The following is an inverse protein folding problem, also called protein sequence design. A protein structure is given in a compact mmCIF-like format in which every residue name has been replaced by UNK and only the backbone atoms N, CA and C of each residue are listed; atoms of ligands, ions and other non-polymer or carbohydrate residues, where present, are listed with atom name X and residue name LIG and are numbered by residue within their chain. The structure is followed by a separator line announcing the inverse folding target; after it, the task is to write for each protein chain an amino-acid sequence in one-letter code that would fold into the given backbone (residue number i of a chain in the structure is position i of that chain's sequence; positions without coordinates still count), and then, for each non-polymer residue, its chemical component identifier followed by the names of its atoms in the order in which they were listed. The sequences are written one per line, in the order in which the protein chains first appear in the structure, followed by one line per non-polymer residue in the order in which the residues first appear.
data_IF_590719498911
#
_entry.id   IF_590719498911
#
_cell.length_a   1.000
_cell.length_b   1.000
_cell.length_c   1.000
_cell.angle_alpha   90.00
_cell.angle_beta   90.00
_cell.angle_gamma   90.00
#
_symmetry.space_group_name_H-M   'P 1'
#
loop_
_entity.id
_entity.type
_entity.pdbx_description
1 polymer ?
#
# COMPACT_ATOMS: atom_id res chain seq x y z
N UNK A 1 -20.59 -69.17 45.84
CA UNK A 1 -19.63 -69.28 45.01
C UNK A 1 -19.61 -67.72 44.46
N UNK A 2 -19.14 -67.50 44.23
CA UNK A 2 -18.78 -66.08 42.88
C UNK A 2 -17.26 -65.01 43.20
N UNK A 3 -16.18 -65.49 42.37
CA UNK A 3 -15.01 -65.05 42.64
C UNK A 3 -15.20 -63.23 41.86
N UNK A 4 -14.73 -62.39 42.86
CA UNK A 4 -14.40 -61.14 42.41
C UNK A 4 -13.24 -60.93 41.48
N UNK A 5 -13.42 -60.72 40.01
CA UNK A 5 -12.58 -60.47 39.31
C UNK A 5 -12.04 -58.68 39.18
N UNK A 6 -11.18 -58.60 39.74
CA UNK A 6 -10.21 -57.60 40.06
C UNK A 6 -9.33 -57.31 38.74
N UNK A 7 -10.18 -56.48 38.19
CA UNK A 7 -8.93 -56.04 36.66
C UNK A 7 -7.92 -55.05 37.11
N UNK A 8 -6.81 -55.34 36.98
CA UNK A 8 -5.89 -54.54 37.01
C UNK A 8 -6.11 -53.28 35.82
N UNK A 9 -6.86 -52.13 36.30
CA UNK A 9 -7.03 -50.92 35.53
C UNK A 9 -6.34 -49.97 36.16
N UNK A 10 -5.62 -49.40 35.27
CA UNK A 10 -5.13 -47.99 35.41
C UNK A 10 -3.76 -47.28 34.75
N UNK A 11 -2.48 -48.17 34.93
CA UNK A 11 -1.54 -47.55 34.75
C UNK A 11 -1.06 -47.36 33.02
N UNK A 12 -1.39 -48.24 31.95
CA UNK A 12 -1.42 -48.21 30.72
C UNK A 12 -2.18 -47.01 29.81
N UNK A 13 -3.01 -46.51 30.56
CA UNK A 13 -4.28 -45.72 30.04
C UNK A 13 -4.02 -44.02 30.32
N UNK A 14 -3.38 -43.90 31.35
CA UNK A 14 -2.76 -42.61 31.50
C UNK A 14 -1.61 -41.83 30.73
N UNK A 15 -0.69 -43.24 30.24
CA UNK A 15 0.51 -43.31 29.87
C UNK A 15 -0.09 -42.75 28.55
N UNK A 16 -1.03 -43.38 27.69
CA UNK A 16 -1.53 -42.99 26.54
C UNK A 16 -2.42 -41.47 26.14
N UNK A 17 -3.09 -40.94 27.32
CA UNK A 17 -3.49 -40.24 26.85
C UNK A 17 -2.39 -38.83 27.06
N UNK A 18 -1.82 -38.89 27.92
CA UNK A 18 -0.16 -38.00 28.29
C UNK A 18 0.40 -38.56 26.53
N UNK A 19 0.64 -38.95 25.77
CA UNK A 19 1.43 -39.50 24.60
C UNK A 19 0.11 -38.12 23.66
N UNK A 20 -1.05 -38.17 23.64
CA UNK A 20 -1.66 -37.73 22.80
C UNK A 20 -1.67 -36.57 23.37
N UNK A 21 -2.12 -35.96 24.60
CA UNK A 21 -1.36 -34.20 24.58
C UNK A 21 -0.27 -33.87 24.33
N UNK A 22 0.82 -34.66 24.24
CA UNK A 22 2.18 -34.18 23.96
C UNK A 22 1.73 -33.90 22.21
N UNK A 23 1.50 -35.27 21.42
CA UNK A 23 1.16 -34.91 20.52
C UNK A 23 0.43 -34.00 19.93
N UNK A 24 -0.54 -33.64 20.29
CA UNK A 24 -1.76 -32.52 20.33
C UNK A 24 -1.00 -31.24 20.72
N UNK A 25 0.41 -31.31 21.49
CA UNK A 25 0.84 -30.25 21.54
C UNK A 25 1.61 -29.46 20.44
N UNK A 26 2.52 -30.45 20.26
CA UNK A 26 3.25 -30.94 19.36
C UNK A 26 2.97 -30.23 17.93
N UNK A 27 1.15 -30.38 17.47
CA UNK A 27 0.57 -30.25 16.26
C UNK A 27 -0.12 -28.56 16.34
N UNK A 28 0.18 -28.38 17.92
CA UNK A 28 -0.54 -26.89 18.11
C UNK A 28 0.80 -26.27 17.76
N UNK A 29 2.21 -25.99 18.28
CA UNK A 29 3.28 -25.78 18.16
C UNK A 29 3.78 -25.53 16.80
N UNK A 30 3.55 -26.80 15.69
CA UNK A 30 3.75 -26.62 14.39
C UNK A 30 2.87 -25.36 13.67
N UNK A 31 1.51 -25.55 13.90
CA UNK A 31 0.67 -24.69 13.48
C UNK A 31 0.87 -23.22 14.14
N UNK A 32 1.19 -23.02 14.71
CA UNK A 32 1.18 -21.65 15.64
C UNK A 32 2.71 -21.00 15.13
N UNK A 33 3.70 -22.20 14.36
CA UNK A 33 5.36 -21.56 13.67
C UNK A 33 4.80 -21.49 12.21
N UNK A 34 3.87 -22.04 12.20
CA UNK A 34 3.33 -21.80 10.34
C UNK A 34 2.61 -20.32 10.13
N UNK A 35 1.68 -19.98 10.73
CA UNK A 35 0.74 -18.63 11.06
C UNK A 35 1.79 -17.63 11.54
N UNK A 36 2.38 -17.89 12.72
CA UNK A 36 3.85 -16.79 13.04
C UNK A 36 4.50 -16.18 11.35
N UNK A 37 5.05 -17.47 10.40
CA UNK A 37 5.65 -17.05 9.72
C UNK A 37 5.38 -16.56 8.29
N UNK A 38 3.82 -17.18 8.31
CA UNK A 38 2.43 -16.56 7.51
C UNK A 38 2.24 -14.75 8.11
N UNK A 39 2.22 -15.01 8.79
CA UNK A 39 2.21 -13.20 9.42
C UNK A 39 2.91 -12.38 9.11
N UNK A 40 4.29 -12.67 9.51
CA UNK A 40 5.61 -11.84 9.37
C UNK A 40 6.01 -12.13 7.94
N UNK A 41 5.37 -12.70 6.93
CA UNK A 41 5.64 -12.56 5.79
C UNK A 41 4.94 -11.35 5.14
N UNK A 42 3.07 -11.39 5.53
CA UNK A 42 2.43 -10.10 5.26
C UNK A 42 2.56 -9.12 6.01
N UNK A 43 3.12 -8.79 7.12
CA UNK A 43 3.70 -7.28 7.92
C UNK A 43 4.73 -7.25 7.28
N UNK A 44 5.82 -7.62 5.94
CA UNK A 44 7.02 -7.14 5.65
C UNK A 44 6.21 -6.81 4.26
N UNK A 45 5.11 -7.69 4.00
CA UNK A 45 4.91 -6.66 2.22
C UNK A 45 3.62 -5.30 3.06
N UNK A 46 3.53 -5.83 3.98
CA UNK A 46 2.49 -4.01 4.81
C UNK A 46 3.46 -3.28 4.24
N UNK A 47 4.56 -3.74 4.56
CA UNK A 47 5.86 -2.31 5.74
C UNK A 47 6.46 -2.36 4.25
N UNK A 48 6.72 -2.99 3.57
CA UNK A 48 7.41 -2.97 1.92
C UNK A 48 6.44 -1.67 0.89
N UNK A 49 4.93 -1.81 1.07
CA UNK A 49 4.18 -0.70 0.27
C UNK A 49 4.36 0.24 1.16
N UNK A 50 4.60 0.29 2.34
CA UNK A 50 4.42 1.57 3.09
C UNK A 50 5.40 2.64 3.11
N UNK A 51 7.31 1.87 3.03
CA UNK A 51 8.22 2.58 2.90
C UNK A 51 7.75 2.74 0.58
N UNK A 52 7.40 2.05 -0.02
CA UNK A 52 7.09 2.53 -1.25
C UNK A 52 6.30 3.78 -1.47
N UNK A 53 4.96 3.91 -0.40
CA UNK A 53 4.83 4.82 -0.98
C UNK A 53 4.99 6.36 -0.17
N UNK A 54 5.66 6.22 0.63
CA UNK A 54 6.28 7.34 1.25
C UNK A 54 7.74 7.79 0.55
N UNK A 55 7.89 6.93 -0.17
CA UNK A 55 9.23 6.82 -1.43
C UNK A 55 8.56 7.54 -2.70
N UNK A 56 7.65 7.02 -2.88
CA UNK A 56 6.40 8.07 -3.92
C UNK A 56 6.45 9.45 -3.46
N UNK A 57 6.09 9.47 -2.33
CA UNK A 57 5.55 11.27 -1.67
C UNK A 57 7.22 12.02 -1.73
N UNK A 58 8.12 11.00 -1.31
CA UNK A 58 8.67 12.13 -1.50
C UNK A 58 9.41 12.62 -2.50
N UNK A 59 9.60 11.73 -3.88
CA UNK A 59 10.09 11.52 -5.44
C UNK A 59 9.48 13.04 -5.63
N UNK A 60 7.54 12.95 -5.43
CA UNK A 60 6.87 13.90 -5.88
C UNK A 60 7.44 15.05 -5.23
N UNK A 61 7.35 14.93 -3.39
CA UNK A 61 8.09 16.71 -2.98
C UNK A 61 9.13 17.05 -3.66
N UNK A 62 9.77 16.18 -4.18
CA UNK A 62 11.24 16.70 -4.75
C UNK A 62 10.99 17.23 -6.06
N UNK A 63 10.24 16.69 -6.74
CA UNK A 63 9.60 17.70 -8.46
C UNK A 63 9.08 18.73 -7.88
N UNK A 64 8.37 18.63 -6.57
CA UNK A 64 7.47 20.03 -6.83
C UNK A 64 8.76 20.95 -6.20
N UNK A 65 9.51 20.82 -5.49
CA UNK A 65 10.25 22.12 -5.44
C UNK A 65 10.97 22.24 -6.65
N UNK A 66 11.20 21.20 -7.51
CA UNK A 66 12.12 21.81 -8.93
C UNK A 66 10.66 22.10 -9.99
N UNK A 67 9.51 21.92 -9.62
CA UNK A 67 8.37 23.02 -10.52
C UNK A 67 8.69 24.50 -9.78
N UNK A 68 8.14 24.32 -8.74
CA UNK A 68 8.45 25.65 -7.99
C UNK A 68 9.62 26.71 -8.69
N UNK A 69 10.89 26.06 -8.56
CA UNK A 69 12.22 26.86 -9.16
C UNK A 69 12.19 27.24 -10.54
N UNK A 70 11.61 26.07 -11.64
CA UNK A 70 11.29 26.34 -12.42
C UNK A 70 10.24 27.72 -13.05
N UNK A 71 9.45 27.72 -12.13
CA UNK A 71 8.21 28.38 -12.20
C UNK A 71 8.12 29.98 -12.07
N UNK A 72 9.41 29.96 -10.82
CA UNK A 72 9.87 31.18 -10.37
C UNK A 72 10.90 32.03 -11.63
N UNK A 73 11.70 30.84 -11.84
CA UNK A 73 12.27 31.30 -13.17
C UNK A 73 12.16 31.97 -14.27
N UNK A 74 10.97 31.20 -14.64
CA UNK A 74 9.95 31.56 -15.88
C UNK A 74 9.28 32.73 -15.66
N UNK A 75 8.42 33.57 -14.30
CA UNK A 75 8.06 34.63 -13.97
C UNK A 75 9.21 35.37 -13.75
N UNK A 76 9.90 35.25 -13.58
CA UNK A 76 10.55 36.22 -13.04
C UNK A 76 11.96 36.16 -14.74
N UNK A 77 11.77 35.89 -15.99
CA UNK A 77 12.33 35.97 -17.29
C UNK A 77 11.25 36.63 -18.12
N UNK A 78 9.87 36.18 -17.99
CA UNK A 78 8.72 36.99 -18.52
C UNK A 78 8.81 38.35 -18.35
N UNK A 79 8.65 39.24 -19.67
CA UNK A 79 7.99 40.35 -19.81
C UNK A 79 6.86 40.66 -19.63
N UNK A 80 5.94 39.40 -20.26
CA UNK A 80 4.36 39.55 -19.79
C UNK A 80 3.41 38.72 -19.86
N UNK A 81 2.31 38.46 -19.15
CA UNK A 81 1.18 37.83 -18.88
C UNK A 81 1.32 36.73 -20.12
N UNK A 82 1.61 36.91 -21.32
CA UNK A 82 0.95 35.80 -22.40
C UNK A 82 2.23 35.08 -22.13
N UNK A 83 3.36 35.33 -22.35
CA UNK A 83 5.01 34.97 -22.81
C UNK A 83 5.06 33.59 -21.34
N UNK A 84 4.70 33.83 -20.37
CA UNK A 84 4.02 33.16 -19.07
C UNK A 84 3.46 32.22 -19.36
N UNK A 85 1.76 32.46 -19.95
CA UNK A 85 0.77 31.64 -20.39
C UNK A 85 1.51 30.54 -21.28
N UNK A 86 1.78 30.82 -22.43
CA UNK A 86 2.47 30.31 -23.22
C UNK A 86 4.17 29.45 -22.66
N UNK A 87 4.58 29.66 -21.75
CA UNK A 87 5.75 28.86 -21.13
C UNK A 87 5.16 28.11 -20.27
N UNK A 88 4.57 27.62 -19.07
CA UNK A 88 3.19 27.02 -18.36
C UNK A 88 2.54 26.06 -19.22
N UNK A 89 1.87 26.41 -20.39
CA UNK A 89 1.39 25.25 -21.26
C UNK A 89 2.03 23.94 -21.37
N UNK A 90 3.59 24.42 -21.67
CA UNK A 90 4.36 22.93 -22.23
C UNK A 90 5.15 22.57 -20.87
N UNK A 91 4.90 22.72 -19.79
CA UNK A 91 5.02 22.14 -18.37
C UNK A 91 3.29 21.01 -18.58
N UNK A 92 4.10 20.14 -17.70
CA UNK A 92 3.50 19.26 -17.56
C UNK A 92 2.34 18.82 -16.03
N UNK A 93 1.33 18.79 -16.35
CA UNK A 93 0.05 18.98 -15.15
C UNK A 93 0.04 17.61 -14.56
N UNK A 94 0.18 16.70 -15.16
CA UNK A 94 0.01 15.19 -14.29
C UNK A 94 1.81 14.38 -14.19
N UNK A 95 2.03 13.76 -13.03
CA UNK A 95 2.79 12.89 -12.47
C UNK A 95 2.63 12.38 -11.91
N UNK A 96 3.34 10.93 -11.93
CA UNK A 96 2.73 9.48 -11.66
C UNK A 96 4.35 8.74 -11.35
N UNK A 97 3.94 8.33 -10.00
CA UNK A 97 5.52 7.62 -8.77
C UNK A 97 4.75 6.48 -8.46
N UNK A 98 5.82 5.49 -9.26
CA UNK A 98 5.07 4.23 -9.28
C UNK A 98 5.47 3.62 -7.31
N UNK A 99 4.59 3.23 -7.04
CA UNK A 99 4.64 2.46 -5.46
C UNK A 99 4.56 0.90 -5.69
N UNK A 100 3.75 0.23 -6.69
CA UNK A 100 4.37 -1.53 -6.84
C UNK A 100 3.63 -1.26 -8.55
N UNK A 101 4.16 -2.67 -9.24
CA UNK A 101 3.79 -3.05 -10.45
C UNK A 101 2.08 -2.57 -11.01
N UNK A 102 1.13 -2.39 -9.75
CA UNK A 102 -0.33 -2.08 -9.82
C UNK A 102 -1.03 -1.06 -9.65
N UNK A 103 0.02 0.01 -8.89
CA UNK A 103 -0.68 1.32 -7.84
C UNK A 103 0.88 2.17 -8.41
N UNK A 104 0.25 3.57 -8.59
CA UNK A 104 0.90 4.71 -8.29
C UNK A 104 0.56 5.70 -7.93
N UNK A 105 1.03 6.76 -7.40
CA UNK A 105 1.06 7.69 -6.96
C UNK A 105 0.77 9.08 -8.12
N UNK A 106 -0.51 9.46 -8.44
CA UNK A 106 -0.73 10.17 -9.41
C UNK A 106 -0.39 11.98 -9.00
N UNK A 107 -0.20 13.07 -8.97
CA UNK A 107 -0.24 14.39 -8.55
C UNK A 107 -0.40 14.85 -9.61
N UNK A 108 -1.53 15.88 -9.43
CA UNK A 108 -1.94 16.74 -10.94
C UNK A 108 -1.43 18.01 -10.38
N UNK A 109 -0.97 19.17 -10.95
CA UNK A 109 -0.45 20.62 -10.82
C UNK A 109 -2.05 21.93 -11.97
N UNK A 110 -1.96 22.53 -10.87
CA UNK A 110 -2.77 23.56 -12.07
C UNK A 110 -1.47 24.90 -11.57
N UNK A 111 -1.52 25.80 -12.83
CA UNK A 111 -0.72 27.06 -13.14
C UNK A 111 -1.05 28.20 -13.14
N UNK A 112 -2.16 28.62 -11.79
CA UNK A 112 -3.13 30.48 -12.28
C UNK A 112 -1.50 31.22 -12.62
N UNK A 113 -2.41 32.21 -12.88
CA UNK A 113 -1.87 33.48 -13.29
C UNK A 113 -1.55 34.37 -11.98
N UNK A 114 -0.25 34.43 -11.58
CA UNK A 114 0.14 34.90 -9.99
C UNK A 114 0.08 36.43 -10.21
N UNK A 115 -1.37 37.11 -9.12
CA UNK A 115 -1.80 38.40 -8.99
C UNK A 115 -0.76 39.33 -8.53
N UNK A 116 0.43 38.58 -8.08
CA UNK A 116 1.75 39.35 -7.04
C UNK A 116 2.92 38.38 -7.13
N UNK A 117 4.02 38.78 -7.32
CA UNK A 117 5.29 38.28 -7.31
C UNK A 117 6.00 37.49 -5.72
N UNK A 118 4.54 37.42 -5.22
CA UNK A 118 4.98 36.69 -3.22
C UNK A 118 3.87 35.97 -3.66
N UNK A 119 2.78 35.55 -4.36
CA UNK A 119 1.57 34.51 -4.76
C UNK A 119 1.99 32.85 -4.87
N UNK A 120 1.65 32.09 -4.62
CA UNK A 120 1.71 30.53 -5.02
C UNK A 120 1.85 30.57 -6.55
N UNK A 121 2.79 30.15 -7.33
CA UNK A 121 2.81 29.74 -8.75
C UNK A 121 1.99 28.38 -9.13
N UNK A 122 1.84 27.11 -8.46
CA UNK A 122 0.96 26.63 -8.92
C UNK A 122 0.04 26.08 -7.65
N UNK A 123 -0.98 25.15 -7.86
CA UNK A 123 -2.00 24.75 -7.02
C UNK A 123 -1.88 22.65 -6.93
N UNK A 124 -2.30 21.87 -5.94
CA UNK A 124 -1.95 20.70 -6.16
C UNK A 124 -3.76 20.56 -6.27
N UNK A 125 -3.77 19.94 -7.52
CA UNK A 125 -5.40 19.93 -7.53
C UNK A 125 -5.86 18.29 -7.11
N UNK A 126 -5.09 17.13 -7.24
CA UNK A 126 -5.02 15.98 -7.12
C UNK A 126 -4.03 15.66 -6.73
N UNK A 127 -3.84 14.83 -5.19
CA UNK A 127 -2.68 14.36 -4.44
C UNK A 127 -3.27 12.54 -4.37
N UNK A 128 -2.94 11.75 -5.55
CA UNK A 128 -3.98 10.19 -4.99
C UNK A 128 -3.35 9.21 -5.36
N UNK A 129 -3.75 7.64 -4.65
CA UNK A 129 -3.38 6.38 -5.35
C UNK A 129 -3.73 6.06 -6.30
N UNK A 130 -3.41 5.61 -7.44
CA UNK A 130 -4.30 4.96 -8.64
C UNK A 130 -4.26 4.27 -8.76
N UNK A 131 -5.07 2.68 -9.54
CA UNK A 131 -4.24 1.51 -9.80
C UNK A 131 -4.05 1.25 -11.48
N UNK A 132 -3.31 0.62 -11.77
CA UNK A 132 -3.24 0.34 -13.81
C UNK A 132 -3.91 0.09 -14.04
N UNK A 133 -3.78 -1.72 -13.23
CA UNK A 133 -5.58 -2.20 -13.82
C UNK A 133 -7.04 -2.04 -14.05
N UNK A 134 -7.19 -1.21 -14.92
CA UNK A 134 -8.83 -1.18 -14.80
C UNK A 134 -9.09 -2.71 -14.21
N UNK A 135 -9.36 -2.80 -13.35
CA UNK A 135 -10.34 -3.59 -12.41
C UNK A 135 -11.74 -3.54 -13.58
N UNK A 136 -12.12 -4.41 -14.32
CA UNK A 136 -13.14 -4.69 -15.07
C UNK A 136 -13.40 -5.42 -14.32
N UNK A 137 -14.68 -5.01 -13.35
CA UNK A 137 -15.49 -5.21 -12.71
C UNK A 137 -16.64 -6.62 -13.55
N UNK A 138 -16.56 -7.52 -13.37
CA UNK A 138 -17.83 -8.38 -14.29
C UNK A 138 -18.93 -8.36 -13.34
N UNK A 139 -19.89 -7.46 -14.16
CA UNK A 139 -21.36 -7.50 -13.87
C UNK A 139 -21.67 -7.99 -14.45
N UNK A 140 -21.16 -8.80 -14.95
CA UNK A 140 -22.75 -9.99 -15.66
C UNK A 140 -22.64 -11.26 -14.44
N UNK A 141 -24.10 -10.49 -13.65
CA UNK A 141 -25.33 -11.05 -12.92
C UNK A 141 -25.79 -12.27 -14.05
N UNK A 142 -25.40 -13.59 -13.61
CA UNK A 142 -26.21 -14.46 -14.32
C UNK A 142 -27.34 -14.74 -13.66
N UNK A 143 -28.53 -13.88 -14.13
CA UNK A 143 -29.87 -14.18 -13.92
C UNK A 143 -30.39 -15.34 -14.42
N UNK A 144 -30.73 -16.43 -14.15
CA UNK A 144 -30.99 -17.88 -13.76
C UNK A 144 -32.46 -17.33 -14.81
N UNK A 145 -33.17 -18.11 -15.44
CA UNK A 145 -34.58 -17.91 -15.74
C UNK A 145 -35.74 -18.61 -15.15
#
# INVERSE_FOLDING_TARGET
MDKKKNFPMNIGLSSILLIFVVLCLVSFSILSIVSANADKKLSLKVLNRSIAYYNACNEAETTLRDVDEQLHTIYSSSADTSSYLASISTLEQTYHYPISDLQELEVTLNYPVPESANDTFYEIISWKVINLQDVKYDEQLHVIP
#
